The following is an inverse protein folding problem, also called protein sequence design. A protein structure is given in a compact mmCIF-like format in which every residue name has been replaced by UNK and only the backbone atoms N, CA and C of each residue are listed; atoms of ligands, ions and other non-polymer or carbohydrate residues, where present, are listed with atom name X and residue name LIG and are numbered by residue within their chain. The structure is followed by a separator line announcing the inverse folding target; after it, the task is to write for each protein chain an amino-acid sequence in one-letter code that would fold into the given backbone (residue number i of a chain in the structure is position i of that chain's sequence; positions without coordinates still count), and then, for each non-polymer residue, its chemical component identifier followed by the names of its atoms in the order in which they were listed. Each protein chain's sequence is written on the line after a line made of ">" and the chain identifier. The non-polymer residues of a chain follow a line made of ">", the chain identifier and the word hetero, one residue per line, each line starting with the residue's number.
data_IF_578020347473
#
_entry.id   IF_578020347473
#
_cell.length_a   1.000
_cell.length_b   1.000
_cell.length_c   1.000
_cell.angle_alpha   90.00
_cell.angle_beta   90.00
_cell.angle_gamma   90.00
#
_symmetry.space_group_name_H-M   'P 1'
#
loop_
_entity.id
_entity.type
_entity.pdbx_description
1 polymer ?
#
# COMPACT_ATOMS: atom_id res chain seq x y z
N UNK A 1 14.78 13.52 56.53
CA UNK A 1 15.22 13.23 54.76
C UNK A 1 14.43 11.80 54.37
N UNK A 2 13.71 11.28 55.16
CA UNK A 2 12.50 10.03 54.44
C UNK A 2 12.04 10.55 53.75
N UNK A 3 10.84 11.52 53.87
CA UNK A 3 9.63 12.62 52.91
C UNK A 3 10.76 12.69 51.62
N UNK A 4 11.33 13.15 51.37
CA UNK A 4 12.50 13.47 50.28
C UNK A 4 12.79 12.38 49.42
N UNK A 5 13.36 11.34 50.17
CA UNK A 5 13.64 10.21 48.82
C UNK A 5 12.25 9.22 48.38
N UNK A 6 10.69 9.32 49.33
CA UNK A 6 9.69 8.72 49.07
C UNK A 6 9.17 10.11 47.88
N UNK A 7 9.00 10.94 47.88
CA UNK A 7 8.91 11.71 47.15
C UNK A 7 9.22 11.69 45.53
N UNK A 8 11.12 11.18 45.68
CA UNK A 8 11.74 11.44 43.96
C UNK A 8 11.49 9.58 44.17
N UNK A 9 11.19 8.83 45.05
CA UNK A 9 10.98 7.83 44.25
C UNK A 9 9.41 7.61 43.70
N UNK A 10 8.21 8.39 44.15
CA UNK A 10 7.34 8.56 43.58
C UNK A 10 7.29 9.14 42.41
N UNK A 11 7.82 10.06 41.76
CA UNK A 11 7.99 10.83 40.70
C UNK A 11 8.89 9.80 39.49
N UNK A 12 10.07 9.58 39.77
CA UNK A 12 9.98 8.31 39.12
C UNK A 12 9.36 7.17 38.56
N UNK A 13 8.38 6.42 39.57
CA UNK A 13 7.48 5.71 39.01
C UNK A 13 6.74 6.11 38.44
N UNK A 14 6.03 7.56 38.61
CA UNK A 14 4.87 7.43 37.89
C UNK A 14 5.56 7.94 36.37
N UNK A 15 6.83 8.84 36.43
CA UNK A 15 7.19 8.85 35.01
C UNK A 15 7.77 7.67 34.01
N UNK A 16 8.13 6.60 34.67
CA UNK A 16 8.29 5.41 34.12
C UNK A 16 7.21 4.84 33.65
N UNK A 17 6.09 4.84 34.69
CA UNK A 17 4.89 4.22 33.87
C UNK A 17 4.12 4.86 32.78
N UNK A 18 4.19 6.50 32.56
CA UNK A 18 3.83 7.53 31.82
C UNK A 18 4.64 7.08 30.54
N UNK A 19 6.04 6.88 30.61
CA UNK A 19 6.56 6.88 29.15
C UNK A 19 6.62 5.17 28.68
N UNK A 20 6.71 4.31 29.82
CA UNK A 20 6.45 2.96 29.53
C UNK A 20 4.61 2.69 28.81
N UNK A 21 3.98 3.53 29.24
CA UNK A 21 2.67 3.59 28.27
C UNK A 21 2.16 4.14 27.04
N UNK A 22 3.44 4.93 27.20
CA UNK A 22 3.31 6.12 25.88
C UNK A 22 4.30 4.92 24.74
N UNK A 23 5.20 4.04 25.22
CA UNK A 23 5.98 3.25 24.09
C UNK A 23 5.56 2.18 23.66
N UNK A 24 3.91 1.42 25.18
CA UNK A 24 3.43 0.13 24.66
C UNK A 24 2.35 0.87 23.55
N UNK A 25 1.95 2.17 23.84
CA UNK A 25 0.84 2.46 22.91
C UNK A 25 1.38 2.68 21.42
N UNK A 26 2.78 3.12 21.08
CA UNK A 26 3.44 3.25 19.59
C UNK A 26 3.95 2.25 19.19
N UNK A 27 4.07 0.94 20.01
CA UNK A 27 4.10 -0.02 19.30
C UNK A 27 3.25 -1.24 19.18
N UNK A 28 1.82 -0.89 19.93
CA UNK A 28 1.05 -2.06 19.32
C UNK A 28 -0.09 -1.31 18.38
N UNK A 29 0.45 -0.02 17.99
CA UNK A 29 -0.09 0.82 16.25
C UNK A 29 0.35 -0.42 15.12
N UNK A 30 0.71 -1.28 15.18
CA UNK A 30 0.77 -2.22 14.37
C UNK A 30 1.52 -2.19 13.28
N UNK A 31 2.71 -3.29 13.09
CA UNK A 31 3.39 -2.24 12.10
C UNK A 31 2.64 -2.60 10.17
N UNK A 32 2.54 -1.96 9.70
CA UNK A 32 2.16 -1.89 8.26
C UNK A 32 2.90 -2.67 7.36
N UNK A 33 2.33 -3.54 6.84
CA UNK A 33 3.27 -4.27 5.59
C UNK A 33 3.46 -4.13 4.41
N UNK A 34 4.03 -3.78 3.72
CA UNK A 34 4.02 -3.19 2.60
C UNK A 34 4.23 -4.18 1.79
N UNK A 35 3.19 -4.88 0.47
CA UNK A 35 3.14 -6.28 -0.10
C UNK A 35 2.15 -5.56 -1.77
N UNK A 36 2.78 -6.49 -2.16
CA UNK A 36 2.32 -6.71 -3.82
C UNK A 36 1.43 -7.22 -3.57
N UNK A 37 0.48 -7.55 -4.89
CA UNK A 37 -0.92 -8.55 -4.28
C UNK A 37 -0.64 -9.63 -4.87
N UNK A 38 0.33 -9.94 -5.82
CA UNK A 38 0.80 -11.14 -6.08
C UNK A 38 1.21 -11.94 -4.70
N UNK A 39 2.20 -11.04 -4.17
CA UNK A 39 2.65 -11.72 -2.61
C UNK A 39 1.06 -11.91 -1.56
N UNK A 40 0.53 -11.46 -1.55
CA UNK A 40 -0.28 -11.33 -0.47
C UNK A 40 -1.31 -12.49 -1.00
N UNK A 41 -1.68 -12.75 -2.60
CA UNK A 41 -2.35 -13.71 -2.56
C UNK A 41 -2.01 -14.86 -2.74
N UNK A 42 -0.53 -15.32 -2.97
CA UNK A 42 -0.03 -16.58 -2.86
C UNK A 42 -0.13 -17.25 -1.29
N UNK A 43 -0.31 -16.30 -0.59
CA UNK A 43 -0.53 -17.01 1.37
C UNK A 43 -1.65 -16.27 2.09
N UNK A 44 -2.54 -16.09 1.59
CA UNK A 44 -3.59 -14.99 1.68
C UNK A 44 -4.06 -15.48 3.28
N UNK A 45 -3.74 -16.76 3.64
CA UNK A 45 -4.36 -17.07 4.49
C UNK A 45 -3.47 -16.18 6.06
N UNK A 46 -2.20 -16.59 5.74
CA UNK A 46 -1.26 -15.60 6.78
C UNK A 46 -1.14 -14.32 7.08
N UNK A 47 -1.66 -13.63 5.78
CA UNK A 47 -2.20 -12.10 6.21
C UNK A 47 -3.74 -10.84 6.25
N UNK A 48 -4.47 -12.79 6.46
CA UNK A 48 -5.63 -12.13 7.33
C UNK A 48 -5.73 -11.85 8.70
N UNK A 49 -6.47 -10.50 8.40
CA UNK A 49 -6.46 -9.73 9.50
C UNK A 49 -5.26 -8.59 10.23
N UNK A 50 -4.51 -9.04 9.05
CA UNK A 50 -2.90 -8.13 9.32
C UNK A 50 -2.99 -6.89 8.45
N UNK A 51 -2.67 -5.56 8.90
CA UNK A 51 -2.79 -4.18 8.37
C UNK A 51 -1.34 -4.19 7.49
N UNK A 52 -2.20 -3.93 6.08
CA UNK A 52 -1.72 -4.06 4.71
C UNK A 52 -1.26 -3.11 4.11
N UNK A 53 -0.53 -2.29 3.56
CA UNK A 53 0.00 -1.59 2.53
C UNK A 53 -0.03 -2.43 0.94
N UNK A 54 -1.26 -2.59 0.13
CA UNK A 54 -1.22 -3.31 -0.84
C UNK A 54 -0.66 -2.27 -2.17
N UNK A 55 -0.09 -3.09 -2.83
CA UNK A 55 0.50 -2.25 -3.87
C UNK A 55 -0.31 -3.02 -5.28
N UNK A 56 -0.25 -2.25 -6.10
CA UNK A 56 -1.01 -2.77 -7.64
C UNK A 56 -1.71 -2.02 -8.28
N UNK A 57 -2.39 -2.60 -9.24
CA UNK A 57 -2.78 -1.55 -10.89
C UNK A 57 -4.82 -1.76 -10.55
N UNK A 58 -5.23 -0.82 -10.64
CA UNK A 58 -6.53 -0.75 -10.96
C UNK A 58 -6.95 -1.40 -12.58
N UNK A 59 -7.64 -2.48 -11.99
CA UNK A 59 -8.15 -3.18 -13.32
C UNK A 59 -9.21 -2.47 -13.85
N UNK A 60 -9.12 -1.82 -15.48
CA UNK A 60 -9.71 -1.01 -16.12
C UNK A 60 -10.92 -2.01 -16.06
N UNK A 61 -12.17 -0.79 -16.29
CA UNK A 61 -14.03 -0.70 -15.97
C UNK A 61 -14.00 -2.10 -14.28
N UNK A 62 -13.24 -1.89 -13.40
CA UNK A 62 -13.44 -3.00 -12.22
C UNK A 62 -14.14 -1.72 -11.34
N UNK A 63 -13.96 -0.60 -11.88
CA UNK A 63 -14.66 0.59 -10.38
C UNK A 63 -15.99 0.48 -10.37
N UNK A 64 -16.89 0.10 -9.68
CA UNK A 64 -18.17 0.12 -9.09
C UNK A 64 -18.44 1.20 -8.16
N UNK A 65 -19.26 2.14 -8.08
CA UNK A 65 -19.75 3.32 -7.23
C UNK A 65 -21.13 3.16 -6.88
N UNK A 66 -21.54 2.89 -5.98
CA UNK A 66 -23.10 3.07 -5.44
C UNK A 66 -23.14 4.05 -5.63
N UNK A 67 -24.70 4.78 -6.33
CA UNK A 67 -25.06 6.16 -6.97
C UNK A 67 -25.74 6.96 -5.72
N UNK A 68 -25.58 6.66 -4.52
CA UNK A 68 -25.84 7.29 -3.47
C UNK A 68 -25.11 7.20 -2.05
N UNK A 69 -23.89 6.63 -2.46
CA UNK A 69 -23.27 6.48 -1.32
C UNK A 69 -21.80 6.68 -1.60
N UNK A 70 -20.49 6.86 -0.71
CA UNK A 70 -19.06 6.80 -0.75
C UNK A 70 -18.51 5.66 -0.93
N UNK A 71 -19.41 4.73 -1.68
CA UNK A 71 -18.72 2.83 -1.56
C UNK A 71 -18.70 3.01 -2.87
N UNK A 72 -17.31 2.47 -2.70
CA UNK A 72 -16.24 1.85 -3.96
C UNK A 72 -16.02 0.59 -4.01
N UNK A 73 -16.27 -0.38 -5.04
CA UNK A 73 -16.27 -1.79 -5.06
C UNK A 73 -15.17 -1.64 -6.40
N UNK A 74 -13.69 -1.45 -6.25
CA UNK A 74 -12.93 -2.40 -7.78
C UNK A 74 -11.91 -3.10 -7.34
N UNK A 75 -11.39 -3.76 -8.33
CA UNK A 75 -9.84 -4.85 -8.28
C UNK A 75 -8.88 -4.24 -9.04
N UNK A 76 -8.26 -5.16 -7.85
CA UNK A 76 -6.66 -4.58 -8.06
C UNK A 76 -5.74 -5.35 -8.67
N UNK A 77 -5.02 -5.61 -9.53
CA UNK A 77 -4.03 -6.31 -9.74
C UNK A 77 -2.40 -6.26 -9.62
N UNK A 78 -1.82 -7.28 -9.61
CA UNK A 78 -0.48 -7.14 -9.56
C UNK A 78 0.02 -8.74 -10.54
N UNK A 79 0.94 -8.35 -11.55
CA UNK A 79 1.31 -9.78 -12.11
C UNK A 79 0.04 -10.72 -12.99
N UNK A 80 -0.15 -11.63 -12.35
CA UNK A 80 -1.00 -12.62 -12.07
C UNK A 80 -2.47 -12.75 -11.56
N UNK A 81 -2.21 -11.93 -10.00
CA UNK A 81 -3.23 -11.95 -8.96
C UNK A 81 -4.34 -10.94 -9.05
N UNK A 82 -4.97 -10.78 -8.45
CA UNK A 82 -6.20 -10.55 -8.25
C UNK A 82 -7.08 -9.99 -7.20
N UNK A 83 -7.10 -8.82 -6.95
CA UNK A 83 -7.64 -9.14 -5.50
C UNK A 83 -8.91 -7.83 -5.29
N UNK A 84 -10.57 -8.02 -5.00
CA UNK A 84 -11.40 -7.52 -4.94
C UNK A 84 -10.92 -6.55 -3.69
N UNK A 85 -11.24 -5.11 -4.46
CA UNK A 85 -10.88 -4.22 -2.71
C UNK A 85 -12.35 -3.37 -2.71
N UNK A 86 -12.71 -3.28 -1.75
CA UNK A 86 -14.11 -2.50 -0.95
C UNK A 86 -13.15 -1.10 -0.16
N UNK A 87 -14.05 0.39 -0.12
CA UNK A 87 -13.74 1.52 0.17
C UNK A 87 -15.09 2.36 0.46
N UNK A 88 -14.71 2.71 1.34
CA UNK A 88 -16.01 3.87 1.96
C UNK A 88 -15.13 5.36 1.97
N UNK A 89 -15.27 6.68 0.91
CA UNK A 89 -14.85 8.10 1.19
C UNK A 89 -14.57 8.67 0.06
N UNK A 90 -13.97 9.48 -0.01
CA UNK A 90 -13.45 10.02 -1.05
C UNK A 90 -12.35 9.47 -1.43
N UNK A 91 -12.30 9.38 -2.92
CA UNK A 91 -11.11 9.01 -3.73
C UNK A 91 -10.00 10.05 -3.98
N UNK A 92 -9.12 9.88 -4.49
CA UNK A 92 -7.90 11.19 -5.11
C UNK A 92 -8.57 10.88 -6.36
N UNK A 93 -8.44 12.28 -6.87
CA UNK A 93 -8.95 12.73 -8.64
C UNK A 93 -7.96 11.53 -9.71
N UNK A 94 -6.80 11.27 -9.32
CA UNK A 94 -5.69 10.24 -10.05
C UNK A 94 -6.12 8.86 -9.80
N UNK A 95 -7.26 8.52 -9.28
CA UNK A 95 -7.99 7.33 -9.04
C UNK A 95 -8.44 6.73 -10.06
N UNK A 96 -8.20 5.88 -10.93
CA UNK A 96 -8.73 5.75 -12.43
C UNK A 96 -8.13 4.73 -12.69
N UNK A 97 -9.30 3.87 -13.88
CA UNK A 97 -8.67 2.54 -14.61
C UNK A 97 -7.56 2.57 -14.89
N UNK A 98 -6.80 1.61 -14.56
CA UNK A 98 -5.07 1.66 -14.70
C UNK A 98 -4.44 2.38 -13.46
N UNK A 99 -4.65 2.64 -13.13
CA UNK A 99 -4.08 3.57 -11.90
C UNK A 99 -3.36 2.87 -11.30
N UNK A 100 -1.42 3.10 -10.95
CA UNK A 100 -0.92 2.69 -9.50
C UNK A 100 -1.48 3.25 -7.77
N UNK A 101 -1.70 1.92 -7.57
CA UNK A 101 -2.49 2.03 -6.39
C UNK A 101 -1.63 1.87 -5.24
N UNK A 102 -1.64 2.30 -3.85
CA UNK A 102 -1.21 1.96 -2.63
C UNK A 102 -2.27 1.87 -1.80
N UNK A 103 -2.96 0.57 -1.58
CA UNK A 103 -3.87 0.74 -0.29
C UNK A 103 -3.55 -0.13 0.75
N UNK A 104 -3.67 1.03 1.99
CA UNK A 104 -3.85 0.69 3.37
C UNK A 104 -5.06 0.25 4.11
N UNK A 105 -4.74 -0.36 4.87
CA UNK A 105 -6.01 -1.71 4.87
C UNK A 105 -5.95 -3.24 5.42
N UNK A 106 -6.73 -4.16 5.48
CA UNK A 106 -6.91 -5.55 5.95
C UNK A 106 -7.70 -6.39 4.94
N UNK A 107 -7.01 -7.53 5.12
CA UNK A 107 -7.39 -8.77 3.96
C UNK A 107 -8.52 -9.19 4.75
N UNK A 108 -9.96 -9.55 4.69
CA UNK A 108 -10.99 -9.99 4.97
C UNK A 108 -11.18 -11.00 3.86
N UNK A 109 -12.60 -11.68 4.39
CA UNK A 109 -13.01 -13.14 4.01
C UNK A 109 -13.39 -12.43 2.78
N UNK A 110 -14.09 -11.53 2.27
CA UNK A 110 -14.84 -10.84 1.45
C UNK A 110 -13.78 -10.14 0.72
N UNK A 111 -12.44 -9.95 0.41
CA UNK A 111 -11.41 -9.10 0.05
C UNK A 111 -10.63 -7.92 0.64
N UNK A 112 -10.27 -7.01 0.16
CA UNK A 112 -8.98 -6.04 0.98
C UNK A 112 -10.07 -5.01 1.40
N UNK A 113 -10.16 -4.85 2.45
CA UNK A 113 -10.69 -3.81 3.16
C UNK A 113 -9.93 -2.67 3.27
N UNK A 114 -10.21 -1.41 2.46
CA UNK A 114 -9.60 -0.25 2.66
C UNK A 114 -9.89 0.64 4.34
N UNK A 115 -9.05 0.90 4.67
CA UNK A 115 -9.16 1.91 5.72
C UNK A 115 -9.81 3.19 5.17
N UNK A 116 -10.41 4.12 5.98
CA UNK A 116 -10.74 5.80 5.77
C UNK A 116 -9.16 6.67 5.22
N UNK A 117 -9.29 6.86 4.28
CA UNK A 117 -8.32 7.94 3.66
C UNK A 117 -7.14 6.91 3.26
N UNK A 118 -7.22 5.35 3.10
CA UNK A 118 -6.43 4.51 2.79
C UNK A 118 -6.07 4.21 1.33
N UNK A 119 -6.32 4.84 0.40
CA UNK A 119 -6.47 5.14 -1.10
C UNK A 119 -5.17 6.10 -1.56
N UNK A 120 -3.83 5.63 -1.92
CA UNK A 120 -3.08 6.58 -2.34
C UNK A 120 -3.24 6.13 -3.88
N UNK A 121 -3.55 6.84 -4.88
CA UNK A 121 -3.18 7.05 -6.24
C UNK A 121 -1.78 7.54 -6.60
N UNK A 122 -1.01 6.62 -7.75
CA UNK A 122 0.19 7.70 -7.82
C UNK A 122 -0.23 7.94 -9.51
N UNK A 123 0.48 9.30 -9.74
CA UNK A 123 0.36 9.64 -11.16
C UNK A 123 0.95 9.07 -12.03
N UNK A 124 0.42 8.03 -13.22
CA UNK A 124 1.75 7.40 -14.06
C UNK A 124 2.77 8.36 -14.70
N UNK A 125 4.00 7.71 -13.58
CA UNK A 125 5.10 8.65 -14.34
C UNK A 125 5.37 7.89 -15.89
N UNK A 126 5.59 8.60 -16.57
CA UNK A 126 5.67 8.54 -18.32
C UNK A 126 6.89 7.66 -18.69
N UNK A 127 7.36 7.83 -17.60
CA UNK A 127 8.83 6.76 -17.73
C UNK A 127 8.88 5.54 -17.21
N UNK A 128 8.02 4.70 -17.39
CA UNK A 128 8.09 3.24 -17.29
C UNK A 128 8.45 2.75 -18.60
N UNK A 129 9.64 2.01 -18.60
CA UNK A 129 9.74 0.94 -19.94
C UNK A 129 8.76 -0.24 -20.04
N UNK A 130 8.03 -0.29 -20.71
CA UNK A 130 6.49 -1.34 -20.87
C UNK A 130 7.97 -2.61 -20.76
N UNK A 131 7.88 -3.50 -20.17
CA UNK A 131 9.16 -4.42 -20.57
C UNK A 131 8.65 -5.33 -21.73
N UNK A 132 9.33 -5.67 -22.75
CA UNK A 132 9.75 -5.87 -23.68
C UNK A 132 9.57 -5.11 -25.00
N UNK A 133 10.05 -3.96 -24.61
CA UNK A 133 10.65 -3.24 -25.56
C UNK A 133 11.85 -3.08 -25.82
N UNK A 134 12.30 -4.44 -26.11
CA UNK A 134 14.09 -4.21 -26.75
C UNK A 134 14.16 -2.62 -27.11
N UNK A 135 15.43 -2.02 -26.44
CA UNK A 135 16.39 -1.08 -26.76
C UNK A 135 17.34 -1.69 -27.81
N UNK A 136 16.61 -1.08 -29.14
CA UNK A 136 17.69 -0.85 -30.52
C UNK A 136 18.61 0.12 -29.92
N UNK A 137 19.70 -0.26 -29.62
CA UNK A 137 20.66 0.95 -29.52
C UNK A 137 20.85 1.98 -31.08
N UNK A 138 21.10 2.90 -30.93
CA UNK A 138 21.13 3.76 -32.02
C UNK A 138 22.99 3.32 -32.31
N UNK A 139 23.68 2.47 -33.20
CA UNK A 139 24.82 2.33 -33.25
C UNK A 139 25.03 0.74 -34.06
N UNK A 140 24.35 1.25 -35.73
CA UNK A 140 24.83 0.08 -36.35
C UNK A 140 25.51 1.00 -37.80
N UNK A 141 26.53 1.49 -37.12
CA UNK A 141 27.07 2.24 -38.74
C UNK A 141 26.71 1.10 -39.91
N UNK A 142 26.32 1.72 -40.63
CA UNK A 142 26.19 1.18 -42.32
C UNK A 142 27.51 1.54 -42.80
N UNK A 143 28.57 0.70 -42.56
CA UNK A 143 29.10 -0.10 -43.69
C UNK A 143 28.60 -0.43 -45.33
N UNK A 144 28.57 0.65 -45.92
CA UNK A 144 28.11 0.54 -47.44
C UNK A 144 29.53 0.18 -48.48
N UNK A 145 28.74 -0.80 -49.24
CA UNK A 145 29.91 -1.44 -50.02
C UNK A 145 30.76 -1.04 -51.14
N UNK A 146 31.87 -0.82 -50.51
CA UNK A 146 33.08 -0.50 -51.84
C UNK A 146 33.15 -1.58 -52.78
N UNK A 147 33.14 -0.59 -54.05
CA UNK A 147 33.03 -1.07 -55.62
C UNK A 147 34.64 -1.34 -56.11
N UNK A 148 35.00 -2.57 -56.13
CA UNK A 148 35.82 -2.87 -57.50
C UNK A 148 35.12 -4.35 -58.24
#
# INVERSE_FOLDING_TARGET
>A
MRYKAFRIGLTTLVLSLAFGGMLWSTLSEGTEYYKHVDEVMEDAEAWHGKRLQLHGFVVPSSIMRRPDSLDYRFQVENGTAVVHASYTGIVPDTFKDGSEVVLKGRLGPGGFEVSPNGVMAKCPSKYEPKPGAAVRGPGAAVRGPRAE
#
